data_IF_502617941315
#
_entry.id   IF_502617941315
#
_cell.length_a   1.000
_cell.length_b   1.000
_cell.length_c   1.000
_cell.angle_alpha   90.00
_cell.angle_beta   90.00
_cell.angle_gamma   90.00
#
_symmetry.space_group_name_H-M   'P 1'
#
loop_
_entity.id
_entity.type
_entity.pdbx_description
1 polymer ?
#
# COMPACT_ATOMS: atom_id res chain seq x y z
N UNK A 1 27.75 2.65 19.62
CA UNK A 1 26.98 2.77 20.56
C UNK A 1 26.01 1.19 20.89
N UNK A 2 26.04 1.11 22.11
CA UNK A 2 25.92 -0.22 22.31
C UNK A 2 24.20 -0.57 22.02
N UNK A 3 23.86 -1.41 21.63
CA UNK A 3 22.81 -2.64 21.55
C UNK A 3 21.41 -2.09 22.06
N UNK A 4 22.03 -2.24 23.64
CA UNK A 4 20.99 -1.56 24.38
C UNK A 4 20.03 -0.58 24.01
N UNK A 5 21.21 0.66 23.93
CA UNK A 5 20.87 1.89 23.77
C UNK A 5 20.25 2.16 21.81
N UNK A 6 20.94 1.58 20.81
CA UNK A 6 20.25 1.25 19.54
C UNK A 6 18.73 0.69 19.77
N UNK A 7 18.39 0.27 20.86
CA UNK A 7 17.38 -0.16 20.71
C UNK A 7 15.82 0.78 21.26
N UNK A 8 16.22 1.24 22.52
CA UNK A 8 15.84 2.60 23.18
C UNK A 8 15.81 3.90 22.25
N UNK A 9 16.69 4.20 21.73
CA UNK A 9 16.06 4.96 20.34
C UNK A 9 15.54 4.54 19.30
N UNK A 10 15.75 3.68 18.95
CA UNK A 10 14.32 2.89 17.82
C UNK A 10 13.17 3.03 18.02
N UNK A 11 12.78 2.66 19.85
CA UNK A 11 11.54 2.60 19.99
C UNK A 11 10.93 3.93 20.22
N UNK A 12 11.92 5.04 20.60
CA UNK A 12 11.44 6.40 20.70
C UNK A 12 11.40 6.91 19.55
N UNK A 13 11.79 6.78 17.96
CA UNK A 13 11.69 7.23 17.23
C UNK A 13 10.49 6.31 16.27
N UNK A 14 10.40 5.75 16.41
CA UNK A 14 9.22 4.13 16.50
C UNK A 14 7.80 5.02 16.93
N UNK A 15 8.07 5.32 18.27
CA UNK A 15 6.82 5.99 18.89
C UNK A 15 6.30 7.51 18.39
N UNK A 16 7.53 8.18 17.98
CA UNK A 16 7.40 9.51 17.65
C UNK A 16 6.83 9.57 16.22
N UNK A 17 7.00 8.88 15.07
CA UNK A 17 6.20 8.77 13.90
C UNK A 17 5.21 8.41 14.20
N UNK A 18 4.71 7.13 15.09
CA UNK A 18 3.29 6.61 15.34
C UNK A 18 2.25 7.76 15.68
N UNK A 19 3.16 8.91 16.43
CA UNK A 19 2.47 9.91 16.72
C UNK A 19 2.03 10.97 15.71
N UNK A 20 3.27 11.22 14.99
CA UNK A 20 2.66 12.62 13.71
C UNK A 20 2.31 11.87 12.67
N UNK A 21 2.32 10.29 12.09
CA UNK A 21 1.46 9.77 11.51
C UNK A 21 -0.14 9.61 12.04
N UNK A 22 -0.39 9.34 13.08
CA UNK A 22 -1.46 9.33 14.05
C UNK A 22 -2.53 10.79 13.89
N UNK A 23 -1.67 11.83 14.17
CA UNK A 23 -1.91 13.14 14.09
C UNK A 23 -2.70 13.38 12.42
N UNK A 24 -1.54 13.29 11.99
CA UNK A 24 -1.99 13.67 10.10
C UNK A 24 -3.14 12.75 9.65
N UNK A 25 -3.26 11.50 10.39
CA UNK A 25 -4.50 11.24 9.85
C UNK A 25 -5.54 11.39 10.32
N UNK A 26 -5.57 11.84 11.60
CA UNK A 26 -6.40 12.09 12.13
C UNK A 26 -7.22 14.04 11.26
N UNK A 27 -6.05 14.20 10.56
CA UNK A 27 -6.26 15.81 10.18
C UNK A 27 -6.54 15.82 9.11
N UNK A 28 -6.08 15.39 8.23
CA UNK A 28 -5.83 15.05 6.75
C UNK A 28 -6.43 13.62 5.90
N UNK A 29 -6.15 12.48 6.46
CA UNK A 29 -6.75 11.84 6.04
C UNK A 29 -7.29 10.54 7.05
N UNK A 30 -8.34 9.87 7.23
CA UNK A 30 -8.37 8.59 8.29
C UNK A 30 -7.65 7.20 7.76
N UNK A 31 -7.50 7.44 6.05
CA UNK A 31 -6.56 6.34 5.14
C UNK A 31 -5.13 6.12 5.98
N UNK A 32 -4.70 7.42 6.55
CA UNK A 32 -3.32 7.83 6.60
C UNK A 32 -3.00 6.72 8.13
N UNK A 33 -3.82 6.68 8.90
CA UNK A 33 -4.41 5.60 10.17
C UNK A 33 -3.54 4.27 10.01
N UNK A 34 -3.90 3.82 8.64
CA UNK A 34 -3.97 1.71 8.48
C UNK A 34 -2.49 1.91 8.24
N UNK A 35 -1.94 3.14 7.86
CA UNK A 35 -0.20 3.21 7.64
C UNK A 35 0.74 2.99 8.96
N UNK A 36 0.38 3.87 10.09
CA UNK A 36 0.62 4.05 10.97
C UNK A 36 1.52 2.70 11.86
N UNK A 37 1.59 1.37 11.70
CA UNK A 37 2.17 0.12 11.96
C UNK A 37 3.82 0.60 10.84
N UNK A 38 2.99 0.40 9.65
CA UNK A 38 4.03 0.49 8.29
C UNK A 38 5.44 1.55 8.65
N UNK A 39 4.89 3.20 8.72
CA UNK A 39 5.53 4.04 8.66
C UNK A 39 6.52 3.91 10.06
N UNK A 40 5.82 3.23 11.42
CA UNK A 40 6.89 2.88 12.56
C UNK A 40 7.81 2.13 12.39
N UNK A 41 7.06 1.08 11.50
CA UNK A 41 8.32 0.20 11.05
C UNK A 41 9.61 0.23 10.13
N UNK A 42 9.11 1.06 9.13
CA UNK A 42 10.00 1.82 8.47
C UNK A 42 11.10 2.62 9.22
N UNK A 43 10.99 3.39 10.09
CA UNK A 43 11.49 3.97 10.77
C UNK A 43 12.62 3.50 11.55
N UNK A 44 12.18 2.11 11.93
CA UNK A 44 12.84 1.66 12.82
C UNK A 44 14.11 0.52 12.09
N UNK A 45 13.61 0.10 10.61
CA UNK A 45 14.50 -0.33 9.69
C UNK A 45 15.47 0.55 8.75
N UNK A 46 15.20 1.67 8.86
CA UNK A 46 16.05 2.99 8.24
C UNK A 46 16.96 3.24 9.28
N UNK A 47 17.00 3.07 10.60
CA UNK A 47 17.86 3.65 12.21
C UNK A 47 18.66 2.41 11.79
N UNK A 48 18.68 1.09 11.53
CA UNK A 48 19.43 0.31 12.05
C UNK A 48 19.99 0.22 10.64
N UNK A 49 19.72 0.13 9.83
CA UNK A 49 20.70 -0.05 8.45
C UNK A 49 21.34 1.44 7.97
N UNK A 50 21.39 2.67 9.06
CA UNK A 50 21.99 3.65 9.22
C UNK A 50 23.35 3.23 9.97
N UNK A 51 22.60 2.59 10.89
CA UNK A 51 23.75 2.14 12.00
C UNK A 51 24.76 1.42 12.01
N UNK A 52 24.28 0.20 10.65
CA UNK A 52 24.93 -0.36 10.42
C UNK A 52 26.34 -0.15 9.35
N UNK A 53 25.37 0.46 8.59
CA UNK A 53 26.66 1.08 7.55
C UNK A 53 27.44 2.33 8.02
N UNK A 54 27.17 3.25 8.92
CA UNK A 54 27.98 4.66 8.88
C UNK A 54 28.38 4.31 10.18
N UNK A 55 28.15 3.61 11.16
CA UNK A 55 28.97 3.44 12.57
C UNK A 55 29.66 2.70 12.80
N UNK A 56 30.95 2.78 12.79
CA UNK A 56 32.29 2.18 12.94
C UNK A 56 31.56 0.76 14.27
N UNK A 57 32.05 -0.47 13.85
CA UNK A 57 31.84 -1.54 15.11
C UNK A 57 33.42 -1.97 14.96
N UNK A 58 33.71 -2.19 16.60
CA UNK A 58 34.94 -2.55 17.21
C UNK A 58 34.87 -4.44 16.28
N UNK A 59 36.03 -4.35 16.20
CA UNK A 59 36.87 -5.13 15.30
C UNK A 59 36.21 -7.09 16.78
N UNK A 60 35.41 -8.24 15.93
CA UNK A 60 34.45 -9.49 17.03
C UNK A 60 33.57 -8.62 17.61
N UNK A 61 32.46 -7.40 17.59
CA UNK A 61 31.92 -6.95 18.23
C UNK A 61 30.50 -8.15 18.09
N UNK A 62 29.82 -8.61 18.84
CA UNK A 62 28.59 -9.13 18.57
C UNK A 62 27.35 -8.39 18.41
N UNK A 63 27.78 -6.61 18.95
CA UNK A 63 26.84 -5.45 18.56
C UNK A 63 25.89 -5.51 17.22
N UNK A 64 27.16 -5.84 16.57
CA UNK A 64 26.73 -5.77 15.18
C UNK A 64 25.92 -6.94 14.52
N UNK A 65 25.81 -8.23 15.26
CA UNK A 65 25.12 -9.65 14.72
C UNK A 65 23.80 -9.12 14.92
N UNK A 66 23.45 -8.97 16.34
CA UNK A 66 22.42 -8.47 16.95
C UNK A 66 21.52 -7.40 16.32
N UNK A 67 22.35 -5.68 15.78
CA UNK A 67 21.66 -5.64 15.08
C UNK A 67 21.20 -6.11 13.70
N UNK A 68 22.19 -6.91 12.98
CA UNK A 68 20.94 -7.23 11.80
C UNK A 68 20.07 -8.24 12.47
N UNK A 69 20.23 -8.93 13.01
CA UNK A 69 19.23 -10.02 13.17
C UNK A 69 17.75 -8.92 13.51
N UNK A 70 18.36 -7.90 14.53
CA UNK A 70 16.85 -6.84 14.67
C UNK A 70 16.51 -6.44 12.98
N UNK A 71 17.48 -5.45 12.19
CA UNK A 71 16.82 -5.53 10.96
C UNK A 71 16.24 -6.72 10.11
N UNK A 72 16.58 -7.54 10.49
CA UNK A 72 15.74 -8.95 9.57
C UNK A 72 14.17 -8.64 9.93
N UNK A 73 14.48 -8.59 11.52
CA UNK A 73 13.07 -8.59 12.61
C UNK A 73 12.05 -7.59 11.65
N UNK A 74 12.33 -6.51 11.84
CA UNK A 74 12.05 -5.16 11.36
C UNK A 74 11.48 -5.15 9.85
N UNK A 75 12.60 -5.82 9.15
CA UNK A 75 12.30 -6.00 7.74
C UNK A 75 10.82 -6.82 7.20
N UNK A 76 11.22 -8.16 7.80
CA UNK A 76 9.65 -9.32 8.08
C UNK A 76 8.06 -8.66 8.35
N UNK A 77 8.64 -7.65 10.02
CA UNK A 77 7.22 -7.18 10.20
C UNK A 77 6.82 -5.90 9.49
N UNK A 78 8.05 -5.45 8.84
CA UNK A 78 7.30 -3.80 7.87
C UNK A 78 6.53 -4.65 6.34
N UNK A 79 6.83 -5.71 6.19
CA UNK A 79 6.83 -6.62 4.82
C UNK A 79 5.08 -7.21 5.11
N UNK A 80 4.83 -7.91 6.58
CA UNK A 80 3.84 -8.23 6.53
C UNK A 80 2.76 -6.87 6.58
N UNK A 81 3.09 -6.07 7.64
CA UNK A 81 2.70 -4.80 7.76
C UNK A 81 1.56 -3.79 6.48
N UNK A 82 2.80 -3.94 5.59
CA UNK A 82 2.41 -2.63 4.27
C UNK A 82 1.62 -4.27 3.40
N UNK A 83 1.73 -5.79 3.53
CA UNK A 83 0.42 -6.49 2.52
C UNK A 83 -0.65 -6.22 3.67
N UNK A 84 -0.62 -6.29 5.16
CA UNK A 84 -2.19 -6.05 5.63
C UNK A 84 -2.76 -4.67 5.33
N UNK A 85 -2.07 -3.34 5.30
CA UNK A 85 -2.62 -2.43 4.75
C UNK A 85 -3.15 -2.34 3.17
N UNK A 86 -2.49 -3.48 2.63
CA UNK A 86 -2.89 -3.03 0.74
C UNK A 86 -4.57 -3.86 0.67
N UNK A 87 -3.93 -4.97 1.72
CA UNK A 87 -5.57 -5.80 1.57
C UNK A 87 -6.85 -4.72 2.28
N UNK A 88 -6.53 -4.26 2.99
CA UNK A 88 -7.69 -3.31 3.70
C UNK A 88 -7.68 -2.78 2.93
N UNK A 89 -7.18 -1.47 1.78
CA UNK A 89 -7.19 -0.29 1.52
C UNK A 89 -8.18 -1.74 -0.04
N UNK A 90 -7.45 -2.06 -0.82
CA UNK A 90 -8.61 -3.16 -1.63
C UNK A 90 -9.93 -3.60 -0.97
N UNK A 91 -9.92 -4.09 0.02
CA UNK A 91 -11.33 -4.26 0.66
C UNK A 91 -11.96 -3.27 0.89
N UNK A 92 -12.11 -1.97 1.16
CA UNK A 92 -12.56 -1.18 1.14
C UNK A 92 -13.08 -0.14 0.29
N UNK A 93 -12.14 0.05 -0.94
CA UNK A 93 -11.83 0.00 -2.27
C UNK A 93 -12.95 -1.01 -2.78
N UNK A 94 -13.35 -2.52 -2.73
CA UNK A 94 -13.88 -3.18 -3.59
C UNK A 94 -15.15 -2.54 -3.74
N UNK A 95 -15.71 -1.77 -3.15
CA UNK A 95 -17.53 -1.12 -4.21
C UNK A 95 -17.32 -0.35 -5.13
N UNK A 96 -15.82 0.11 -5.16
CA UNK A 96 -16.14 0.72 -6.14
C UNK A 96 -14.99 -0.25 -7.70
N UNK A 97 -14.54 -1.16 -7.29
CA UNK A 97 -13.79 -1.88 -8.46
C UNK A 97 -15.40 -2.75 -8.87
N UNK A 98 -16.32 -3.20 -8.00
CA UNK A 98 -17.84 -3.62 -8.40
C UNK A 98 -18.30 -2.63 -8.98
N UNK A 99 -18.77 -1.29 -9.00
CA UNK A 99 -19.03 -0.38 -9.72
C UNK A 99 -18.55 -0.31 -10.99
N UNK A 100 -17.01 -0.24 -11.12
CA UNK A 100 -16.20 -0.35 -12.44
C UNK A 100 -16.09 -1.07 -13.26
N UNK A 101 -16.13 -2.29 -12.50
CA UNK A 101 -16.62 -3.66 -13.45
C UNK A 101 -18.13 -3.84 -13.93
N UNK A 102 -19.03 -3.28 -13.28
CA UNK A 102 -20.28 -3.52 -13.88
C UNK A 102 -20.58 -2.24 -14.86
N UNK A 103 -19.66 -1.08 -14.83
CA UNK A 103 -19.67 -0.33 -15.72
C UNK A 103 -19.45 -0.93 -16.90
N UNK A 104 -18.26 -1.31 -17.11
CA UNK A 104 -17.06 -2.07 -18.12
C UNK A 104 -18.44 -3.18 -19.12
N UNK A 105 -19.16 -4.13 -17.87
CA UNK A 105 -19.88 -4.64 -18.56
C UNK A 105 -20.98 -4.68 -19.11
N UNK A 106 -21.58 -3.54 -18.77
CA UNK A 106 -23.18 -2.57 -18.99
C UNK A 106 -22.16 -1.86 -20.87
N UNK A 107 -21.49 -1.22 -20.83
CA UNK A 107 -20.49 -0.99 -22.07
C UNK A 107 -20.12 -2.14 -22.79
N UNK A 108 -19.86 -3.45 -22.49
CA UNK A 108 -19.53 -4.24 -23.63
C UNK A 108 -21.11 -4.96 -24.07
N UNK A 109 -21.61 -4.92 -23.04
CA UNK A 109 -23.16 -5.23 -23.31
C UNK A 109 -23.70 -4.58 -24.81
N UNK A 110 -23.64 -2.74 -24.72
CA UNK A 110 -24.20 -1.85 -25.19
C UNK A 110 -23.35 -2.11 -25.94
N UNK A 111 -22.14 -2.14 -26.77
CA UNK A 111 -21.36 -2.21 -27.47
C UNK A 111 -22.15 -3.80 -28.30
N UNK A 112 -22.09 -4.65 -28.21
CA UNK A 112 -22.96 -6.32 -28.39
C UNK A 112 -23.99 -5.52 -29.32
N UNK A 113 -24.97 -4.99 -28.55
CA UNK A 113 -26.89 -4.86 -28.81
C UNK A 113 -26.26 -4.10 -30.29
N UNK A 114 -25.21 -2.72 -29.76
CA UNK A 114 -25.38 -1.59 -30.87
C UNK A 114 -24.45 -2.36 -32.35
N UNK A 115 -24.05 -3.31 -32.17
CA UNK A 115 -23.18 -4.57 -33.32
C UNK A 115 -24.69 -5.37 -33.73
N UNK A 116 -25.20 -5.80 -33.13
CA UNK A 116 -26.22 -6.82 -33.48
C UNK A 116 -27.59 -5.71 -34.28
N UNK A 117 -27.82 -4.43 -33.68
CA UNK A 117 -28.71 -3.68 -34.39
C UNK A 117 -28.41 -3.21 -35.71
N UNK A 118 -27.09 -2.59 -35.84
CA UNK A 118 -26.59 -2.16 -36.74
C UNK A 118 -26.49 -3.43 -37.90
N UNK A 119 -26.45 -4.57 -37.93
CA UNK A 119 -26.53 -5.83 -38.70
C UNK A 119 -28.00 -6.21 -39.39
N UNK A 120 -28.68 -6.54 -38.07
CA UNK A 120 -29.88 -6.38 -38.46
C UNK A 120 -30.81 -5.51 -39.20
N UNK A 121 -30.84 -3.74 -39.22
CA UNK A 121 -31.23 -3.50 -40.33
C UNK A 121 -31.11 -3.21 -41.60
N UNK A 122 -32.12 -4.11 -42.60
CA UNK A 122 -32.03 -4.17 -44.17
C UNK A 122 -32.18 -3.15 -44.58
N UNK A 123 -31.25 -2.52 -45.32
CA UNK A 123 -30.60 -1.44 -46.03
C UNK A 123 -32.60 -1.32 -46.79
N UNK A 124 -33.35 -2.73 -47.00
CA UNK A 124 -34.60 -2.21 -47.91
C UNK A 124 -35.72 -1.55 -47.17
N UNK A 125 -35.22 -1.10 -45.56
CA UNK A 125 -36.21 0.00 -44.46
C UNK A 125 -35.78 1.49 -45.11
N UNK A 126 -34.47 1.71 -44.71
CA UNK A 126 -34.14 3.05 -45.64
C UNK A 126 -34.45 3.72 -46.80
N UNK A 127 -34.60 2.59 -47.55
CA UNK A 127 -35.08 2.97 -49.22
C UNK A 127 -36.80 3.29 -49.22
N UNK A 128 -37.68 2.88 -48.29
CA UNK A 128 -38.92 3.08 -48.10
C UNK A 128 -39.13 4.32 -47.38
N UNK A 129 -38.37 4.43 -46.69
CA UNK A 129 -38.58 6.13 -45.82
C UNK A 129 -38.28 7.59 -47.15
N UNK A 130 -37.98 7.35 -48.29
CA UNK A 130 -37.54 8.07 -48.66
C UNK A 130 -37.86 8.02 -50.00
N UNK A 131 -38.93 7.64 -50.33
CA UNK A 131 -39.83 7.92 -51.05
C UNK A 131 -41.29 7.90 -50.55
#
# INVERSE_FOLDING_TARGET
MSFKIGIIVCLILMSLIACITYYLGKKVSKSLMKYIPVFSLAIGVLFFYIKLNFIPYPPNSYDSIYDMIILTILIIGCSLGFLETIIIDIVENSNLFGKSYMAIRNKLKLVKVNKAFKFKMPSRIVKKLRS
#
